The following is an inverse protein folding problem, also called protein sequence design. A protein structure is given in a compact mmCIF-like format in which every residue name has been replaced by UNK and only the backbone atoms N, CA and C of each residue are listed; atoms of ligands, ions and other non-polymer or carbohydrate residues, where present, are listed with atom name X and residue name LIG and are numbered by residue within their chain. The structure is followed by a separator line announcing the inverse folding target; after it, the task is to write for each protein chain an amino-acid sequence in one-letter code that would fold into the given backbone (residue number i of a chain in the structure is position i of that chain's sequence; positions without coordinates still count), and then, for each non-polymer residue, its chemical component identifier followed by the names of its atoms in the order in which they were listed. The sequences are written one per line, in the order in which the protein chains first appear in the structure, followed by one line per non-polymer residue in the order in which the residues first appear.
data_IF_499467018142
#
_entry.id   IF_499467018142
#
_cell.length_a   1.000
_cell.length_b   1.000
_cell.length_c   1.000
_cell.angle_alpha   90.00
_cell.angle_beta   90.00
_cell.angle_gamma   90.00
#
_symmetry.space_group_name_H-M   'P 1'
#
loop_
_entity.id
_entity.type
_entity.pdbx_description
1 polymer ?
#
# COMPACT_ATOMS: atom_id res chain seq x y z
N UNK A 1 28.79 24.21 88.00
CA UNK A 1 28.95 22.49 87.72
C UNK A 1 27.55 22.57 87.20
N UNK A 2 27.68 22.92 85.75
CA UNK A 2 27.12 21.72 84.73
C UNK A 2 26.77 20.69 85.07
N UNK A 3 25.35 20.36 84.51
CA UNK A 3 25.51 19.24 83.76
C UNK A 3 24.27 19.53 82.73
N UNK A 4 24.75 19.23 81.54
CA UNK A 4 23.95 19.64 80.46
C UNK A 4 23.64 17.75 80.31
N UNK A 5 22.63 17.62 80.47
CA UNK A 5 22.27 16.35 79.42
C UNK A 5 21.32 16.51 78.41
N UNK A 6 22.14 16.02 77.48
CA UNK A 6 21.77 15.92 76.13
C UNK A 6 20.98 15.10 75.66
N UNK A 7 19.39 14.76 76.02
CA UNK A 7 18.95 13.97 75.25
C UNK A 7 19.25 13.32 73.96
N UNK A 8 20.18 13.15 73.39
CA UNK A 8 19.47 12.39 71.40
C UNK A 8 18.67 12.04 71.27
N UNK A 9 17.69 12.39 70.32
CA UNK A 9 16.37 11.77 69.76
C UNK A 9 17.14 10.75 68.65
N UNK A 10 16.66 9.82 69.19
CA UNK A 10 16.04 8.65 68.38
C UNK A 10 15.13 8.71 67.39
N UNK A 11 15.37 9.35 65.84
CA UNK A 11 14.69 9.27 64.56
C UNK A 11 14.48 8.34 64.73
N UNK A 12 13.02 6.90 65.08
CA UNK A 12 12.80 5.90 64.95
C UNK A 12 12.52 5.77 63.14
N UNK A 13 13.39 5.46 62.77
CA UNK A 13 13.47 5.02 60.87
C UNK A 13 12.04 3.95 60.62
N UNK A 14 11.60 3.01 61.57
CA UNK A 14 10.17 2.58 61.78
C UNK A 14 9.10 2.99 60.45
N UNK A 15 9.32 4.40 59.79
CA UNK A 15 8.22 4.44 58.72
C UNK A 15 8.74 4.61 57.27
N UNK A 16 10.47 4.24 57.42
CA UNK A 16 10.98 4.69 55.93
C UNK A 16 10.65 3.40 55.10
N UNK A 17 10.81 2.16 56.05
CA UNK A 17 10.63 0.86 55.16
C UNK A 17 9.09 0.67 54.55
N UNK A 18 7.82 1.43 55.30
CA UNK A 18 6.76 1.16 54.55
C UNK A 18 6.39 2.59 53.60
N UNK A 19 6.99 3.69 53.27
CA UNK A 19 7.29 4.41 52.53
C UNK A 19 7.84 3.86 51.06
N UNK A 20 8.94 3.10 51.84
CA UNK A 20 9.59 2.50 50.47
C UNK A 20 9.25 1.71 49.87
N UNK A 21 8.01 0.81 50.56
CA UNK A 21 7.19 -0.20 50.07
C UNK A 21 6.65 0.28 49.23
N UNK A 22 5.54 1.17 49.93
CA UNK A 22 4.48 2.07 49.25
C UNK A 22 4.97 2.84 47.77
N UNK A 23 6.22 3.29 47.34
CA UNK A 23 6.82 3.24 46.48
C UNK A 23 6.90 2.37 45.32
N UNK A 24 7.79 1.30 45.87
CA UNK A 24 8.39 0.05 45.19
C UNK A 24 6.81 -0.25 44.58
N UNK A 25 5.77 -0.80 45.20
CA UNK A 25 4.96 -1.25 44.73
C UNK A 25 4.53 -0.86 43.61
N UNK A 26 3.61 0.29 43.24
CA UNK A 26 3.05 0.83 42.34
C UNK A 26 4.47 1.31 40.94
N UNK A 27 5.28 0.75 41.27
CA UNK A 27 6.67 0.74 40.22
C UNK A 27 6.40 -0.69 39.53
N UNK A 28 6.59 -1.71 40.75
CA UNK A 28 7.11 -2.67 39.93
C UNK A 28 5.28 -2.98 39.29
N UNK A 29 3.99 -2.45 39.48
CA UNK A 29 2.76 -3.18 38.94
C UNK A 29 2.92 -2.32 37.93
N UNK A 30 3.69 -1.14 37.48
CA UNK A 30 3.51 -0.28 36.30
C UNK A 30 5.07 -1.20 34.89
N UNK A 31 5.58 -1.74 35.95
CA UNK A 31 6.48 -2.57 35.01
C UNK A 31 6.18 -3.76 34.79
N UNK A 32 5.50 -4.83 35.04
CA UNK A 32 4.57 -5.79 34.80
C UNK A 32 3.54 -5.61 34.16
N UNK A 33 3.11 -4.25 34.24
CA UNK A 33 1.72 -3.68 33.15
C UNK A 33 2.33 -3.58 31.95
N UNK A 34 3.85 -2.63 31.82
CA UNK A 34 4.39 -2.36 30.65
C UNK A 34 4.67 -4.31 29.80
N UNK A 35 4.89 -5.03 30.48
CA UNK A 35 5.75 -6.07 29.83
C UNK A 35 4.70 -6.49 29.72
N UNK A 36 3.48 -6.87 29.73
CA UNK A 36 1.76 -7.29 29.30
C UNK A 36 1.95 -6.75 28.39
N UNK A 37 1.83 -5.45 28.15
CA UNK A 37 1.27 -4.49 26.93
C UNK A 37 2.60 -4.70 26.08
N UNK A 38 3.83 -4.93 25.74
CA UNK A 38 4.68 -5.82 25.00
C UNK A 38 4.44 -6.99 24.73
N UNK A 39 4.02 -7.64 25.70
CA UNK A 39 3.54 -8.89 24.78
C UNK A 39 2.32 -9.32 24.16
N UNK A 40 1.47 -8.15 24.53
CA UNK A 40 -0.12 -8.24 23.76
C UNK A 40 0.52 -7.39 22.77
N UNK A 41 1.12 -6.31 22.45
CA UNK A 41 1.03 -5.91 21.25
C UNK A 41 2.12 -6.82 20.40
N UNK A 42 3.20 -7.48 20.49
CA UNK A 42 3.71 -8.35 19.81
C UNK A 42 2.84 -9.09 19.46
N UNK A 43 1.87 -9.72 20.12
CA UNK A 43 0.59 -10.95 19.69
C UNK A 43 0.14 -10.43 18.34
N UNK A 44 -0.69 -8.94 19.00
CA UNK A 44 -1.67 -8.65 17.91
C UNK A 44 -0.77 -7.82 16.60
N UNK A 45 0.53 -7.44 16.54
CA UNK A 45 1.39 -7.38 15.54
C UNK A 45 1.54 -8.51 14.37
N UNK A 46 1.74 -9.19 15.15
CA UNK A 46 2.56 -10.85 14.57
C UNK A 46 1.22 -11.56 13.53
N UNK A 47 -0.19 -11.45 14.29
CA UNK A 47 -1.17 -11.75 14.04
C UNK A 47 -2.17 -10.84 12.92
N UNK A 48 -1.88 -9.62 12.37
CA UNK A 48 -2.05 -8.55 11.66
C UNK A 48 -1.22 -9.15 10.75
N UNK A 49 -0.34 -9.36 10.64
CA UNK A 49 1.28 -9.42 9.69
C UNK A 49 1.14 -10.63 9.17
N UNK A 50 0.61 -11.92 9.80
CA UNK A 50 0.38 -13.08 9.24
C UNK A 50 -0.80 -13.01 8.55
N UNK A 51 -1.84 -12.37 8.78
CA UNK A 51 -3.44 -12.55 7.92
C UNK A 51 -3.08 -11.37 6.84
N UNK A 52 -2.75 -10.56 6.65
CA UNK A 52 -2.34 -9.61 5.90
C UNK A 52 -1.60 -10.41 5.01
N UNK A 53 -0.26 -10.77 5.09
CA UNK A 53 0.72 -12.07 4.03
C UNK A 53 -0.11 -13.00 3.34
N UNK A 54 -1.00 -13.63 4.09
CA UNK A 54 -1.68 -15.21 3.38
C UNK A 54 -2.51 -14.56 2.96
N UNK A 55 -3.24 -13.46 2.83
CA UNK A 55 -4.31 -12.62 2.32
C UNK A 55 -3.86 -12.03 0.99
N UNK A 56 -2.72 -11.79 1.21
CA UNK A 56 -1.99 -11.14 -0.64
C UNK A 56 -1.45 -12.16 -1.20
N UNK A 57 -0.60 -13.20 -0.50
CA UNK A 57 -0.64 -14.66 -1.61
C UNK A 57 -1.48 -15.33 -2.13
N UNK A 58 -3.02 -15.66 -1.44
CA UNK A 58 -4.38 -16.10 -1.82
C UNK A 58 -4.83 -15.05 -3.02
N UNK A 59 -4.60 -14.05 -2.98
CA UNK A 59 -5.01 -12.57 -4.12
C UNK A 59 -4.04 -13.17 -5.19
N UNK A 60 -2.42 -13.03 -5.40
CA UNK A 60 -2.08 -13.52 -6.38
C UNK A 60 -2.04 -14.44 -6.82
N UNK A 61 -2.22 -15.76 -6.32
CA UNK A 61 -2.18 -16.63 -6.87
C UNK A 61 -3.81 -17.11 -7.83
N UNK A 62 -4.89 -15.95 -7.42
CA UNK A 62 -5.88 -15.70 -8.28
C UNK A 62 -5.77 -14.61 -9.10
N UNK A 63 -5.05 -14.01 -9.31
CA UNK A 63 -5.10 -12.98 -9.99
C UNK A 63 -4.08 -13.14 -11.53
N UNK A 64 -3.72 -14.24 -11.89
CA UNK A 64 -3.49 -14.56 -13.06
C UNK A 64 -4.24 -14.98 -14.43
N UNK A 65 -5.56 -15.82 -14.04
CA UNK A 65 -6.55 -15.28 -15.07
C UNK A 65 -7.11 -14.15 -15.63
N UNK A 66 -7.34 -13.19 -14.39
CA UNK A 66 -7.40 -12.08 -14.68
C UNK A 66 -6.71 -11.35 -15.62
N UNK A 67 -5.32 -11.44 -15.63
CA UNK A 67 -4.13 -10.45 -16.27
C UNK A 67 -3.86 -11.42 -17.66
N UNK A 68 -4.85 -12.95 -17.85
CA UNK A 68 -4.98 -13.29 -19.33
C UNK A 68 -5.97 -12.49 -20.52
N UNK A 69 -6.93 -12.38 -19.26
CA UNK A 69 -8.37 -11.83 -19.71
C UNK A 69 -7.79 -10.31 -20.21
N UNK A 70 -7.71 -9.35 -19.19
CA UNK A 70 -6.75 -7.77 -20.15
C UNK A 70 -6.46 -8.02 -20.68
N UNK A 71 -4.61 -9.01 -21.29
CA UNK A 71 -4.36 -8.94 -21.90
C UNK A 71 -4.69 -9.53 -23.63
N UNK A 72 -5.49 -10.29 -23.41
CA UNK A 72 -6.36 -10.44 -24.75
C UNK A 72 -7.24 -9.31 -25.25
N UNK A 73 -7.96 -8.37 -24.23
CA UNK A 73 -8.74 -7.04 -24.46
C UNK A 73 -7.56 -6.42 -25.08
N UNK A 74 -6.73 -6.43 -25.02
CA UNK A 74 -5.32 -5.52 -25.04
C UNK A 74 -5.58 -5.36 -26.78
N UNK A 75 -5.21 -6.97 -27.03
CA UNK A 75 -4.89 -7.67 -28.44
C UNK A 75 -6.00 -7.76 -29.24
N UNK A 76 -7.28 -7.77 -28.95
CA UNK A 76 -8.09 -7.86 -29.71
C UNK A 76 -8.51 -6.29 -30.12
N UNK A 77 -8.00 -5.03 -29.19
CA UNK A 77 -8.12 -3.47 -29.23
C UNK A 77 -7.09 -3.37 -30.18
N UNK A 78 -6.20 -3.94 -30.47
CA UNK A 78 -5.28 -3.28 -31.35
C UNK A 78 -5.45 -4.41 -33.27
N UNK A 79 -5.99 -5.28 -32.68
CA UNK A 79 -6.22 -6.35 -34.12
C UNK A 79 -7.56 -5.77 -34.46
N UNK A 80 -8.74 -5.00 -34.10
CA UNK A 80 -9.52 -4.57 -34.43
C UNK A 80 -9.29 -3.33 -35.26
N UNK A 81 -8.00 -2.62 -35.25
CA UNK A 81 -7.48 -1.12 -36.02
C UNK A 81 -6.96 -2.25 -37.01
N UNK A 82 -6.80 -3.12 -37.59
CA UNK A 82 -6.03 -3.53 -38.79
C UNK A 82 -6.88 -5.30 -39.48
N UNK A 83 -8.06 -5.91 -38.84
CA UNK A 83 -9.09 -6.19 -39.20
C UNK A 83 -9.99 -5.81 -40.07
N UNK A 84 -9.95 -3.93 -40.19
CA UNK A 84 -11.01 -3.11 -40.95
C UNK A 84 -10.78 -3.47 -42.47
N UNK A 85 -10.41 -4.66 -43.25
CA UNK A 85 -9.95 -4.86 -44.99
C UNK A 85 -10.08 -6.27 -44.70
N UNK A 86 -10.94 -6.97 -44.17
CA UNK A 86 -10.72 -8.39 -44.56
C UNK A 86 -12.22 -9.59 -44.54
N UNK A 87 -13.45 -8.43 -44.91
CA UNK A 87 -14.36 -9.60 -45.02
C UNK A 87 -15.50 -8.52 -45.46
N UNK A 88 -15.22 -8.72 -46.94
CA UNK A 88 -16.49 -8.42 -48.06
C UNK A 88 -16.13 -8.92 -49.24
N UNK A 89 -16.07 -9.80 -49.08
CA UNK A 89 -16.30 -11.17 -50.05
C UNK A 89 -16.62 -12.53 -49.03
N UNK A 90 -18.48 -12.88 -49.34
CA UNK A 90 -18.50 -14.09 -49.95
C UNK A 90 -20.13 -13.88 -50.10
N UNK A 91 -20.84 -12.95 -50.82
CA UNK A 91 -22.20 -13.55 -51.52
C UNK A 91 -22.40 -14.93 -52.28
N UNK A 92 -22.86 -15.46 -52.35
CA UNK A 92 -23.59 -16.05 -53.23
C UNK A 92 -22.56 -17.67 -53.32
N UNK A 93 -24.12 -18.59 -53.00
CA UNK A 93 -23.85 -20.17 -53.68
C UNK A 93 -23.07 -21.43 -52.53
N UNK A 94 -24.08 -21.76 -51.71
CA UNK A 94 -23.43 -23.29 -51.81
C UNK A 94 -23.86 -24.55 -53.71
N UNK A 95 -22.84 -25.43 -53.42
CA UNK A 95 -22.91 -26.45 -52.87
C UNK A 95 -21.67 -27.52 -52.01
N UNK A 96 -22.41 -28.66 -51.42
CA UNK A 96 -21.66 -29.59 -51.12
C UNK A 96 -20.40 -30.11 -50.72
N UNK A 97 -19.62 -30.74 -49.90
CA UNK A 97 -18.83 -31.74 -49.35
C UNK A 97 -17.49 -31.12 -49.26
N UNK A 98 -17.37 -30.12 -48.07
CA UNK A 98 -15.13 -30.50 -47.46
C UNK A 98 -15.82 -30.99 -45.88
N UNK A 99 -14.95 -31.60 -45.38
CA UNK A 99 -15.09 -32.37 -44.52
C UNK A 99 -14.91 -30.86 -43.20
N UNK A 100 -15.37 -31.26 -42.12
CA UNK A 100 -15.69 -30.29 -40.87
C UNK A 100 -14.41 -30.22 -40.28
N UNK A 101 -14.10 -29.01 -40.81
CA UNK A 101 -12.59 -28.45 -40.19
C UNK A 101 -13.30 -28.49 -38.60
N UNK A 102 -12.28 -29.25 -37.88
CA UNK A 102 -12.48 -29.14 -36.40
C UNK A 102 -12.11 -27.77 -35.74
N UNK A 103 -13.09 -27.10 -35.56
CA UNK A 103 -12.76 -25.45 -34.81
C UNK A 103 -12.45 -25.95 -33.51
N UNK A 104 -11.57 -26.06 -33.10
CA UNK A 104 -11.36 -25.88 -31.63
C UNK A 104 -12.43 -25.02 -31.43
N UNK A 105 -12.81 -25.04 -30.14
CA UNK A 105 -13.85 -23.97 -29.66
C UNK A 105 -13.21 -23.52 -28.88
N UNK A 106 -13.22 -21.98 -29.65
CA UNK A 106 -12.31 -21.17 -28.42
C UNK A 106 -13.23 -20.45 -27.33
N UNK A 107 -12.66 -21.48 -25.93
CA UNK A 107 -13.75 -20.82 -25.17
C UNK A 107 -13.42 -19.31 -25.48
N UNK A 108 -14.49 -18.58 -25.14
CA UNK A 108 -14.03 -16.70 -25.37
C UNK A 108 -13.39 -16.47 -23.56
N UNK A 109 -12.97 -15.66 -23.31
CA UNK A 109 -11.96 -15.92 -22.40
C UNK A 109 -13.27 -15.27 -21.23
N UNK A 110 -14.07 -14.28 -21.99
CA UNK A 110 -15.17 -13.86 -20.77
C UNK A 110 -15.84 -15.11 -20.52
N UNK A 111 -16.40 -16.30 -21.51
CA UNK A 111 -17.05 -17.29 -20.61
C UNK A 111 -16.05 -18.16 -20.21
N UNK A 112 -15.23 -18.17 -19.56
CA UNK A 112 -13.89 -18.86 -19.23
C UNK A 112 -14.11 -17.68 -17.70
N UNK A 113 -13.80 -16.66 -18.00
CA UNK A 113 -13.53 -15.78 -16.90
C UNK A 113 -14.96 -15.97 -15.79
N UNK A 114 -16.10 -16.13 -16.51
CA UNK A 114 -17.45 -16.65 -16.09
C UNK A 114 -17.41 -17.50 -15.27
N UNK A 115 -17.29 -18.32 -15.84
CA UNK A 115 -17.04 -20.15 -15.45
C UNK A 115 -16.16 -20.08 -14.07
N UNK A 116 -15.10 -19.07 -13.97
CA UNK A 116 -13.76 -19.42 -13.07
C UNK A 116 -14.09 -18.67 -11.90
N UNK A 117 -14.93 -17.38 -12.56
CA UNK A 117 -15.63 -16.26 -10.97
C UNK A 117 -16.59 -16.60 -10.30
N UNK A 118 -17.48 -18.19 -10.80
CA UNK A 118 -18.28 -18.57 -9.94
C UNK A 118 -17.80 -19.62 -9.19
N UNK A 119 -16.36 -19.84 -9.30
CA UNK A 119 -16.09 -21.18 -7.68
C UNK A 119 -15.39 -20.28 -7.10
N UNK A 120 -14.96 -18.78 -7.40
CA UNK A 120 -14.15 -18.00 -6.35
C UNK A 120 -14.53 -17.40 -5.12
N UNK A 121 -14.22 -17.03 -3.96
CA UNK A 121 -15.01 -16.60 -2.76
C UNK A 121 -15.32 -15.18 -3.20
N UNK A 122 -16.03 -14.72 -2.66
CA UNK A 122 -16.49 -12.93 -2.74
C UNK A 122 -15.63 -12.36 -2.10
N UNK A 123 -14.79 -11.30 -2.40
CA UNK A 123 -14.90 -10.48 -3.45
C UNK A 123 -14.44 -10.95 -4.68
N UNK A 124 -13.73 -12.06 -5.14
CA UNK A 124 -12.49 -12.29 -6.16
C UNK A 124 -13.60 -12.22 -7.51
N UNK A 125 -14.27 -12.70 -7.20
CA UNK A 125 -15.55 -13.29 -8.78
C UNK A 125 -15.79 -12.00 -9.19
N UNK A 126 -16.38 -10.73 -8.77
CA UNK A 126 -16.54 -9.63 -8.99
C UNK A 126 -15.75 -8.83 -9.66
N UNK A 127 -14.21 -8.77 -9.31
CA UNK A 127 -12.58 -8.35 -9.67
C UNK A 127 -12.50 -9.19 -10.74
N UNK A 128 -12.29 -10.59 -11.00
CA UNK A 128 -12.01 -11.01 -12.25
C UNK A 128 -13.43 -11.06 -13.50
N UNK A 129 -14.56 -11.16 -13.18
CA UNK A 129 -15.49 -10.18 -14.26
C UNK A 129 -15.73 -8.92 -14.65
N UNK A 130 -15.10 -8.30 -13.73
CA UNK A 130 -14.48 -6.50 -13.83
C UNK A 130 -12.96 -6.33 -14.70
N UNK A 131 -12.45 -6.92 -15.03
CA UNK A 131 -11.18 -7.48 -15.16
C UNK A 131 -11.47 -7.94 -16.98
N UNK A 132 -12.31 -9.30 -17.12
CA UNK A 132 -12.95 -9.46 -18.01
C UNK A 132 -13.66 -8.80 -19.35
N UNK A 133 -14.31 -7.79 -18.22
CA UNK A 133 -15.32 -6.65 -19.20
C UNK A 133 -14.73 -5.34 -19.74
N UNK A 134 -13.82 -5.01 -18.62
CA UNK A 134 -13.39 -3.48 -18.79
C UNK A 134 -11.82 -3.30 -19.67
N UNK A 135 -10.93 -4.55 -19.45
CA UNK A 135 -10.18 -4.53 -19.52
C UNK A 135 -9.05 -3.97 -18.73
N UNK A 136 -9.76 -2.98 -17.47
CA UNK A 136 -8.88 -2.53 -16.56
C UNK A 136 -9.52 -3.16 -14.82
N UNK A 137 -8.74 -3.31 -14.03
CA UNK A 137 -8.88 -4.35 -12.52
C UNK A 137 -9.68 -3.35 -11.83
N UNK A 138 -11.05 -3.48 -10.89
CA UNK A 138 -12.12 -2.83 -10.23
C UNK A 138 -10.95 -2.01 -9.16
N UNK A 139 -10.24 -2.70 -8.85
CA UNK A 139 -9.23 -2.28 -8.12
C UNK A 139 -8.30 -0.97 -7.84
N UNK A 140 -8.69 -0.61 -9.56
CA UNK A 140 -7.42 0.65 -9.70
C UNK A 140 -7.84 1.38 -9.95
N UNK A 141 -9.37 1.50 -10.05
CA UNK A 141 -10.63 2.53 -9.98
C UNK A 141 -11.08 2.72 -8.14
N UNK A 142 -10.63 2.20 -7.51
CA UNK A 142 -10.85 1.93 -6.24
C UNK A 142 -9.83 2.80 -5.75
N UNK A 143 -8.56 2.60 -6.01
CA UNK A 143 -7.33 2.85 -5.33
C UNK A 143 -7.19 4.73 -5.96
N UNK A 144 -7.94 4.93 -7.02
CA UNK A 144 -7.56 6.30 -7.76
C UNK A 144 -8.82 6.85 -7.01
N UNK A 145 -9.89 6.52 -6.39
CA UNK A 145 -10.90 6.85 -5.04
C UNK A 145 -10.30 7.29 -4.00
N UNK A 146 -9.83 6.37 -3.23
CA UNK A 146 -8.78 6.61 -2.38
C UNK A 146 -9.68 7.16 -1.09
N UNK A 147 -10.67 6.33 -1.13
CA UNK A 147 -11.37 6.32 -0.35
C UNK A 147 -11.95 5.13 1.04
N UNK A 148 -11.01 4.96 2.52
CA UNK A 148 -10.83 3.77 3.12
C UNK A 148 -11.98 3.37 3.04
N UNK A 149 -13.39 3.60 3.47
CA UNK A 149 -14.63 2.71 3.24
C UNK A 149 -14.96 2.03 2.25
N UNK A 150 -14.58 2.33 0.89
CA UNK A 150 -14.83 1.14 -0.54
C UNK A 150 -13.68 0.80 -0.38
N UNK A 151 -11.95 0.73 0.15
CA UNK A 151 -11.14 -0.34 0.09
C UNK A 151 -11.92 -1.26 1.66
N UNK A 152 -12.24 -0.84 2.66
CA UNK A 152 -12.72 -2.04 3.41
C UNK A 152 -13.75 -2.74 2.90
N UNK A 153 -14.61 -2.63 1.88
CA UNK A 153 -15.98 -3.25 1.13
C UNK A 153 -15.61 -4.34 0.82
N UNK A 154 -14.06 -3.63 -0.58
CA UNK A 154 -13.69 -4.80 -1.37
C UNK A 154 -12.65 -5.55 -0.37
N UNK A 155 -12.10 -5.30 0.17
CA UNK A 155 -10.79 -6.42 0.76
C UNK A 155 -10.70 -6.70 2.03
N UNK A 156 -11.61 -5.90 3.04
CA UNK A 156 -11.90 -6.46 4.36
C UNK A 156 -12.09 -8.13 4.33
N UNK A 157 -13.22 -8.25 3.30
CA UNK A 157 -14.09 -9.72 3.40
C UNK A 157 -12.94 -10.89 2.45
N UNK A 158 -11.92 -10.41 2.27
CA UNK A 158 -10.92 -11.21 2.09
C UNK A 158 -9.74 -11.30 3.47
N UNK A 159 -9.56 -10.43 4.09
CA UNK A 159 -8.77 -10.94 5.58
C UNK A 159 -9.47 -11.91 6.29
N UNK A 160 -10.88 -11.82 6.08
CA UNK A 160 -11.88 -12.79 7.19
C UNK A 160 -11.60 -14.21 7.28
N UNK A 161 -11.14 -14.63 6.29
CA UNK A 161 -10.88 -16.21 6.84
C UNK A 161 -9.57 -16.61 7.37
N UNK A 162 -8.71 -15.15 7.36
CA UNK A 162 -7.43 -15.13 7.63
C UNK A 162 -6.72 -14.83 8.79
N UNK A 163 -8.53 -13.94 9.27
CA UNK A 163 -8.08 -13.73 10.87
C UNK A 163 -8.31 -14.33 12.05
N UNK A 164 -6.91 -14.21 12.81
CA UNK A 164 -7.11 -15.01 13.95
C UNK A 164 -8.33 -14.42 15.10
N UNK A 165 -9.37 -15.37 14.83
CA UNK A 165 -10.29 -14.69 15.61
C UNK A 165 -10.35 -14.71 17.01
N UNK A 166 -9.45 -15.52 17.60
CA UNK A 166 -9.41 -15.20 19.33
C UNK A 166 -8.17 -13.77 19.58
N UNK A 167 -7.37 -13.46 18.18
CA UNK A 167 -6.55 -12.29 18.69
C UNK A 167 -7.11 -11.02 17.94
N UNK A 168 -7.60 -10.86 16.87
CA UNK A 168 -7.81 -9.96 15.80
C UNK A 168 -9.52 -9.70 16.04
N UNK A 169 -9.73 -8.65 16.14
CA UNK A 169 -11.45 -8.16 16.06
C UNK A 169 -11.78 -7.35 14.48
N UNK A 170 -12.00 -8.13 13.38
CA UNK A 170 -13.06 -7.91 12.45
C UNK A 170 -13.11 -6.33 12.07
N UNK A 171 -13.99 -5.86 13.30
CA UNK A 171 -14.10 -4.44 13.27
C UNK A 171 -13.24 -3.57 13.23
N UNK A 172 -12.08 -3.60 14.22
CA UNK A 172 -11.11 -3.25 14.18
C UNK A 172 -10.02 -2.73 13.57
N UNK A 173 -10.19 -3.43 12.30
CA UNK A 173 -9.29 -3.57 11.19
C UNK A 173 -9.96 -2.66 9.99
N UNK A 174 -8.99 -2.10 9.70
CA UNK A 174 -9.14 -1.00 8.28
C UNK A 174 -7.97 -0.96 7.10
N UNK A 175 -8.64 -1.04 5.89
CA UNK A 175 -7.43 -1.01 4.76
C UNK A 175 -7.19 0.38 4.26
N UNK A 176 -6.23 0.31 4.46
CA UNK A 176 -5.33 1.62 4.76
C UNK A 176 -5.20 2.33 3.50
N UNK A 177 -4.35 1.35 2.10
CA UNK A 177 -4.01 1.07 0.66
C UNK A 177 -4.06 -0.44 0.47
N UNK A 178 -4.00 0.12 -1.03
CA UNK A 178 -4.15 -1.33 -1.63
C UNK A 178 -3.16 -1.01 -2.78
N UNK A 179 -2.04 -1.42 -3.54
CA UNK A 179 -1.38 -1.27 -4.48
C UNK A 179 -1.30 -2.26 -5.57
N UNK A 180 -2.26 -1.61 -6.63
CA UNK A 180 -2.95 -2.69 -7.79
C UNK A 180 -1.76 -2.61 -9.09
N UNK A 181 -1.46 -3.29 -9.51
CA UNK A 181 -0.66 -3.58 -10.89
C UNK A 181 -1.39 -3.29 -12.11
N UNK A 182 -1.08 -2.24 -12.83
CA UNK A 182 -1.23 -2.32 -14.28
C UNK A 182 -1.41 -3.39 -14.93
N UNK A 183 -2.20 -3.90 -15.55
CA UNK A 183 -2.33 -5.14 -16.40
C UNK A 183 -1.61 -5.13 -17.60
N UNK A 184 -1.05 -4.82 -17.73
CA UNK A 184 -0.05 -4.21 -19.01
C UNK A 184 1.45 -4.88 -19.49
N UNK A 185 1.53 -4.81 -20.78
CA UNK A 185 2.96 -5.33 -21.01
C UNK A 185 4.33 -4.38 -20.57
N UNK A 186 4.92 -4.80 -19.67
CA UNK A 186 5.99 -4.48 -18.90
C UNK A 186 5.78 -3.69 -17.95
N UNK A 187 4.68 -3.85 -17.14
CA UNK A 187 4.40 -3.21 -15.47
C UNK A 187 4.95 -4.51 -14.94
N UNK A 188 5.51 -3.39 -13.64
CA UNK A 188 5.25 -4.49 -12.42
C UNK A 188 4.58 -4.99 -12.09
N UNK A 189 4.79 -6.42 -11.60
CA UNK A 189 3.68 -7.21 -11.28
C UNK A 189 3.18 -7.35 -9.81
N UNK A 190 3.68 -6.17 -8.89
CA UNK A 190 3.37 -6.47 -7.97
C UNK A 190 2.25 -6.25 -7.05
N UNK A 191 1.17 -7.33 -6.23
CA UNK A 191 0.11 -6.39 -5.53
C UNK A 191 0.49 -6.34 -4.13
N UNK A 192 0.11 -4.95 -3.30
CA UNK A 192 0.26 -4.67 -2.10
C UNK A 192 -0.84 -4.30 -1.00
N UNK A 193 -1.28 -4.81 0.18
CA UNK A 193 -1.92 -4.59 1.00
C UNK A 193 -1.82 -3.88 2.17
N UNK A 194 -2.11 -2.55 2.85
CA UNK A 194 -1.28 -1.82 3.84
C UNK A 194 -2.99 -1.89 4.80
N UNK A 195 -2.61 -3.00 5.47
CA UNK A 195 -4.00 -2.39 6.88
C UNK A 195 -3.36 -2.05 8.30
N UNK A 196 -4.40 -1.24 8.78
CA UNK A 196 -4.15 -0.18 10.22
C UNK A 196 -5.30 -1.47 10.80
N UNK A 197 -4.99 -1.73 12.11
CA UNK A 197 -5.57 -1.90 13.42
C UNK A 197 -5.74 -1.01 14.75
N UNK A 198 -6.43 -1.21 15.16
CA UNK A 198 -7.01 -0.03 16.46
C UNK A 198 -6.55 -0.83 17.72
N UNK A 199 -5.79 -0.88 18.53
CA UNK A 199 -5.44 -1.45 19.39
C UNK A 199 -6.45 -1.29 20.79
N UNK A 200 -7.20 -2.50 21.20
CA UNK A 200 -8.48 -2.37 22.38
C UNK A 200 -8.10 -1.66 23.30
N UNK A 201 -6.71 -1.62 24.13
CA UNK A 201 -6.40 -1.32 25.13
C UNK A 201 -5.55 -0.01 24.90
N UNK A 202 -5.81 0.68 25.78
CA UNK A 202 -4.88 1.74 25.92
C UNK A 202 -3.89 2.35 26.68
N UNK A 203 -2.59 2.99 25.93
CA UNK A 203 -1.23 2.81 26.84
C UNK A 203 -1.31 3.41 28.04
N UNK A 204 -1.47 2.39 29.33
CA UNK A 204 -1.35 3.11 30.84
C UNK A 204 -0.56 4.75 30.82
N UNK A 205 -1.33 5.12 31.61
CA UNK A 205 -1.02 6.90 32.38
C UNK A 205 -0.62 7.88 30.72
N UNK A 206 -0.94 7.49 29.67
CA UNK A 206 -1.16 8.49 28.53
C UNK A 206 -2.20 8.01 28.06
N UNK A 207 -2.97 7.33 27.93
CA UNK A 207 -4.24 7.25 27.67
C UNK A 207 -4.52 7.75 26.04
N UNK A 208 -3.63 6.79 25.32
CA UNK A 208 -3.38 7.39 24.01
C UNK A 208 -3.83 5.76 23.06
N UNK A 209 -4.80 5.84 22.22
CA UNK A 209 -4.63 4.70 21.35
C UNK A 209 -3.68 4.35 20.58
N UNK A 210 -2.92 3.15 20.29
CA UNK A 210 -2.25 3.03 19.55
C UNK A 210 -2.84 2.48 17.94
N UNK A 211 -2.41 2.25 17.12
CA UNK A 211 -2.76 2.29 15.80
C UNK A 211 -1.64 1.15 15.25
N UNK A 212 -1.70 0.23 14.89
CA UNK A 212 -1.02 -1.39 14.76
C UNK A 212 -0.78 -1.03 12.68
N UNK A 213 0.15 -0.86 11.92
CA UNK A 213 0.23 -0.77 10.73
C UNK A 213 1.08 -2.11 10.23
N UNK A 214 0.09 -2.77 9.51
CA UNK A 214 0.90 -3.95 8.28
C UNK A 214 0.89 -3.56 7.18
N UNK A 215 1.94 -4.44 6.96
CA UNK A 215 1.99 -4.01 5.23
C UNK A 215 2.61 -5.40 4.63
N UNK A 216 2.07 -5.98 3.40
CA UNK A 216 2.47 -7.10 2.85
C UNK A 216 2.95 -6.97 1.16
N UNK A 217 3.52 -7.21 0.41
CA UNK A 217 3.49 -7.40 -1.00
C UNK A 217 3.65 -8.61 -1.60
N UNK A 218 2.74 -9.06 -2.78
CA UNK A 218 3.35 -9.92 -3.70
C UNK A 218 3.89 -9.85 -4.52
N UNK A 219 4.35 -11.00 -5.17
CA UNK A 219 4.36 -10.69 -7.10
C UNK A 219 3.50 -11.70 -7.27
N UNK A 220 2.55 -11.20 -8.47
CA UNK A 220 1.57 -11.52 -9.25
C UNK A 220 1.88 -12.91 -9.92
N UNK A 221 1.68 -13.97 -10.07
CA UNK A 221 2.05 -14.83 -10.51
C UNK A 221 1.49 -14.60 -12.22
N UNK A 222 1.88 -13.65 -12.95
CA UNK A 222 1.60 -12.91 -14.21
C UNK A 222 2.76 -13.51 -15.27
N UNK A 223 2.87 -14.69 -15.51
CA UNK A 223 3.94 -14.91 -16.70
C UNK A 223 5.17 -13.89 -16.96
N UNK A 224 5.98 -14.07 -17.97
CA UNK A 224 7.00 -13.02 -17.70
C UNK A 224 6.51 -11.66 -18.14
N UNK A 225 7.09 -10.54 -17.05
CA UNK A 225 6.67 -9.42 -17.70
C UNK A 225 7.96 -8.72 -17.81
N UNK A 226 9.32 -9.14 -17.97
CA UNK A 226 10.72 -8.85 -18.79
C UNK A 226 11.36 -8.08 -17.32
N UNK A 227 10.95 -8.07 -15.85
CA UNK A 227 11.68 -7.43 -14.79
C UNK A 227 13.11 -8.08 -15.03
N UNK A 228 13.45 -9.19 -15.23
CA UNK A 228 14.39 -10.22 -14.97
C UNK A 228 15.99 -9.74 -15.95
N UNK A 229 15.86 -8.82 -16.58
CA UNK A 229 16.48 -8.25 -17.92
C UNK A 229 17.50 -6.94 -17.25
N UNK A 230 18.22 -6.93 -16.14
CA UNK A 230 19.63 -6.43 -15.77
C UNK A 230 19.65 -6.33 -14.29
N UNK A 231 20.38 -7.49 -14.09
CA UNK A 231 21.06 -7.64 -12.65
C UNK A 231 22.48 -6.66 -12.28
N UNK A 232 21.81 -5.35 -11.24
CA UNK A 232 22.40 -4.85 -10.68
C UNK A 232 22.59 -4.68 -9.68
N UNK A 233 23.16 -5.46 -8.85
CA UNK A 233 23.51 -5.07 -7.42
C UNK A 233 22.71 -4.11 -6.03
N UNK A 234 22.12 -5.15 -5.62
CA UNK A 234 21.21 -4.63 -4.62
C UNK A 234 22.42 -3.79 -3.44
N UNK A 235 21.87 -2.18 -3.30
CA UNK A 235 21.98 -1.85 -2.29
C UNK A 235 20.62 -0.89 -1.65
N UNK A 236 20.30 -0.85 -0.21
CA UNK A 236 19.10 -0.62 -0.37
C UNK A 236 18.61 0.69 -0.22
N UNK A 237 18.10 0.93 -1.82
CA UNK A 237 17.22 2.23 -1.55
C UNK A 237 15.71 1.65 -2.31
N UNK A 238 14.97 2.45 -1.76
CA UNK A 238 13.56 1.70 -2.11
C UNK A 238 13.27 2.32 -3.55
N UNK A 239 13.80 2.00 -4.63
CA UNK A 239 13.39 2.44 -5.86
C UNK A 239 13.32 1.06 -7.01
N UNK A 240 12.41 1.35 -7.97
CA UNK A 240 12.17 -0.05 -8.73
C UNK A 240 11.07 1.01 -10.08
N UNK A 241 11.83 2.04 -10.63
CA UNK A 241 11.10 2.96 -11.47
C UNK A 241 12.39 3.51 -12.17
N UNK A 242 12.51 3.54 -13.66
CA UNK A 242 13.14 4.36 -14.31
C UNK A 242 13.42 5.85 -13.64
N UNK A 243 12.66 6.30 -12.73
CA UNK A 243 12.75 7.57 -12.23
C UNK A 243 13.32 7.44 -10.39
N UNK A 244 15.01 7.47 -10.43
CA UNK A 244 15.66 7.08 -9.36
C UNK A 244 15.29 8.91 -8.56
N UNK A 245 14.53 8.83 -7.41
CA UNK A 245 14.56 9.57 -5.96
C UNK A 245 15.29 9.63 -5.26
N UNK A 246 16.23 10.45 -6.18
CA UNK A 246 17.69 11.14 -5.16
C UNK A 246 17.68 11.92 -4.32
N UNK A 247 16.37 12.49 -4.06
CA UNK A 247 16.21 13.56 -2.48
C UNK A 247 14.72 13.42 -2.19
N UNK A 248 14.66 13.05 -0.84
CA UNK A 248 13.17 13.73 -0.45
C UNK A 248 13.47 14.43 0.59
N UNK A 249 12.41 15.22 1.42
CA UNK A 249 12.20 15.89 2.05
C UNK A 249 12.43 15.18 4.07
N UNK A 250 13.27 14.59 4.70
CA UNK A 250 13.55 14.14 5.42
C UNK A 250 14.25 15.23 5.93
N UNK A 251 13.69 15.77 7.71
CA UNK A 251 12.38 15.77 7.88
C UNK A 251 11.08 16.80 7.03
N UNK A 252 10.56 16.99 6.64
CA UNK A 252 9.26 17.74 6.35
C UNK A 252 8.97 18.79 7.25
N UNK A 253 9.07 19.75 6.79
CA UNK A 253 8.66 20.84 8.07
C UNK A 253 7.30 22.00 7.81
N UNK A 254 6.13 22.08 8.68
CA UNK A 254 5.06 23.24 8.35
C UNK A 254 5.96 24.31 7.99
N UNK A 255 5.43 25.24 6.95
CA UNK A 255 6.26 26.63 6.75
C UNK A 255 7.77 26.23 6.20
N UNK A 256 7.79 25.46 5.64
CA UNK A 256 9.37 25.20 5.06
C UNK A 256 9.30 24.75 4.05
N UNK A 257 10.33 24.97 3.26
CA UNK A 257 10.45 24.21 1.45
C UNK A 257 10.78 22.76 1.87
N UNK A 258 10.32 21.96 0.83
CA UNK A 258 10.45 20.79 0.78
C UNK A 258 11.18 20.99 -1.19
N UNK A 259 11.84 19.71 -1.06
CA UNK A 259 12.73 19.59 -2.15
C UNK A 259 12.89 18.06 -2.16
N UNK A 260 12.10 17.71 -3.54
CA UNK A 260 12.25 16.44 -4.24
C UNK A 260 13.43 16.26 -5.35
N UNK A 261 14.19 15.91 -5.49
CA UNK A 261 15.22 15.38 -6.60
C UNK A 261 15.19 14.17 -6.95
N UNK A 262 14.80 14.21 -8.73
CA UNK A 262 14.49 12.54 -9.53
C UNK A 262 15.68 12.59 -10.49
N UNK A 263 15.87 11.85 -10.63
CA UNK A 263 16.38 11.44 -11.98
C UNK A 263 15.50 10.34 -12.80
N UNK A 264 15.51 10.72 -14.16
CA UNK A 264 14.95 10.21 -15.60
C UNK A 264 15.53 10.08 -16.58
N UNK A 265 15.12 9.59 -18.15
CA UNK A 265 15.62 9.97 -18.86
C UNK A 265 15.92 11.41 -19.20
N UNK A 266 17.56 11.82 -19.38
CA UNK A 266 17.30 12.96 -20.52
C UNK A 266 16.22 13.24 -21.10
N UNK A 267 16.25 14.81 -20.86
CA UNK A 267 14.98 15.54 -21.74
C UNK A 267 13.57 14.55 -21.80
N UNK A 268 13.27 13.97 -20.84
CA UNK A 268 11.94 13.60 -20.52
C UNK A 268 11.52 14.41 -19.39
N UNK A 269 9.47 14.29 -19.71
CA UNK A 269 8.74 15.41 -18.66
C UNK A 269 8.09 14.73 -17.96
N UNK A 270 8.01 14.82 -16.53
CA UNK A 270 7.54 14.42 -15.55
C UNK A 270 6.81 15.59 -14.39
N UNK A 271 5.75 14.89 -13.86
CA UNK A 271 4.49 15.75 -12.98
C UNK A 271 5.01 15.41 -12.04
N UNK A 272 4.96 15.98 -10.81
CA UNK A 272 5.11 15.84 -9.47
C UNK A 272 3.25 16.53 -8.87
N UNK A 273 2.92 15.38 -8.42
CA UNK A 273 1.71 15.77 -7.60
C UNK A 273 2.14 15.25 -6.21
N UNK A 274 1.61 16.11 -5.30
CA UNK A 274 1.42 15.78 -3.65
C UNK A 274 0.50 15.83 -2.87
N UNK A 275 -0.15 14.74 -2.27
CA UNK A 275 -1.08 14.52 -1.77
C UNK A 275 -1.15 14.57 -0.03
N UNK A 276 -1.71 15.63 0.48
CA UNK A 276 -1.74 15.86 1.92
C UNK A 276 -3.17 15.15 2.40
N UNK A 277 -2.88 15.06 3.71
CA UNK A 277 -4.96 14.58 4.86
C UNK A 277 -5.39 15.90 4.20
N UNK A 278 -5.55 16.81 3.65
CA UNK A 278 -6.20 18.34 3.37
C UNK A 278 -6.43 17.79 1.88
N UNK A 279 -6.33 16.89 1.47
CA UNK A 279 -5.65 16.92 -0.94
C UNK A 279 -4.97 17.31 -1.32
N UNK A 280 -4.96 17.31 -2.20
CA UNK A 280 -4.32 17.03 -3.23
C UNK A 280 -3.22 18.86 -3.32
N UNK A 281 -1.92 19.17 -3.09
CA UNK A 281 -1.25 20.23 -2.86
C UNK A 281 -1.54 20.87 -3.91
N UNK A 282 -1.69 22.41 -3.86
CA UNK A 282 -1.93 23.42 -4.90
C UNK A 282 -0.87 24.64 -4.86
N UNK A 283 0.64 23.82 -4.19
CA UNK A 283 1.29 24.87 -4.67
C UNK A 283 2.21 24.91 -6.09
N UNK A 284 2.77 26.41 -5.88
CA UNK A 284 2.66 26.71 -7.38
C UNK A 284 3.94 26.70 -8.06
N UNK A 285 4.62 26.06 -7.59
CA UNK A 285 6.05 25.31 -8.09
C UNK A 285 5.99 23.34 -8.05
N UNK A 286 4.42 23.06 -8.18
CA UNK A 286 4.23 21.42 -8.45
C UNK A 286 4.03 21.10 -9.29
N UNK A 287 3.97 20.56 -10.20
CA UNK A 287 3.75 20.04 -11.68
C UNK A 287 4.55 19.85 -12.79
N UNK A 288 4.17 19.41 -14.02
CA UNK A 288 5.14 19.28 -15.04
C UNK A 288 6.37 20.01 -15.07
N UNK A 289 7.69 19.35 -15.40
CA UNK A 289 8.64 19.86 -15.16
C UNK A 289 9.58 18.75 -16.36
N UNK A 290 10.42 19.67 -16.90
CA UNK A 290 11.11 18.85 -18.09
C UNK A 290 12.99 18.47 -17.60
N UNK A 291 12.89 17.40 -17.91
CA UNK A 291 14.59 17.14 -17.38
C UNK A 291 15.47 17.38 -17.80
N UNK A 292 16.90 17.89 -17.18
CA UNK A 292 17.99 18.29 -17.99
C UNK A 292 18.74 17.56 -19.06
N UNK A 293 19.69 18.10 -19.25
CA UNK A 293 20.79 17.17 -20.06
C UNK A 293 21.22 16.09 -19.75
N UNK A 294 21.27 15.84 -18.07
CA UNK A 294 21.64 15.17 -17.58
C UNK A 294 20.55 13.79 -16.42
N UNK A 295 19.10 14.30 -17.11
CA UNK A 295 18.19 13.65 -16.36
C UNK A 295 17.42 13.80 -15.82
N UNK A 296 18.18 15.06 -14.75
CA UNK A 296 17.67 15.34 -12.89
C UNK A 296 16.38 16.36 -13.26
N UNK A 297 15.54 16.05 -12.24
CA UNK A 297 14.25 17.25 -12.26
C UNK A 297 14.20 17.16 -10.79
N UNK A 298 14.33 18.84 -10.18
CA UNK A 298 13.99 19.52 -8.80
C UNK A 298 13.17 20.26 -8.75
N UNK A 299 12.14 19.68 -7.78
CA UNK A 299 11.05 20.71 -7.59
C UNK A 299 10.86 20.80 -6.11
N UNK A 300 10.35 22.57 -6.20
CA UNK A 300 11.21 23.27 -4.62
C UNK A 300 9.55 23.61 -4.81
N UNK A 301 8.85 23.02 -3.36
CA UNK A 301 7.64 24.25 -2.96
C UNK A 301 7.88 24.28 -1.51
N UNK A 302 6.96 25.23 -1.30
CA UNK A 302 6.55 25.60 0.42
C UNK A 302 5.39 24.84 1.07
N UNK A 303 6.22 23.61 1.88
CA UNK A 303 4.86 23.03 2.69
C UNK A 303 3.73 24.04 3.59
N UNK A 304 2.59 23.65 3.49
CA UNK A 304 1.29 24.22 3.82
C UNK A 304 1.90 24.76 5.73
N UNK A 305 1.28 26.10 5.72
CA UNK A 305 1.77 25.91 7.38
C UNK A 305 0.43 24.98 8.31
N UNK A 306 -0.83 24.56 7.66
CA UNK A 306 -1.53 23.60 8.43
C UNK A 306 -1.46 22.10 8.28
N UNK A 307 -0.28 21.89 7.55
CA UNK A 307 -0.33 20.48 7.51
C UNK A 307 0.18 19.81 8.55
N UNK A 308 -0.44 18.74 9.15
CA UNK A 308 -0.44 17.77 10.38
C UNK A 308 0.56 17.78 10.51
N UNK A 309 1.50 17.84 11.78
CA UNK A 309 2.44 16.75 12.17
C UNK A 309 2.42 15.78 12.42
N UNK A 310 3.71 15.05 11.91
CA UNK A 310 3.60 13.50 12.31
C UNK A 310 2.70 12.60 11.61
N UNK A 311 2.31 13.42 10.08
CA UNK A 311 2.00 12.87 8.77
C UNK A 311 2.37 12.04 7.89
N UNK A 312 2.19 11.23 6.97
CA UNK A 312 3.08 10.87 5.44
C UNK A 312 2.62 11.33 4.30
N UNK A 313 2.54 12.72 3.99
CA UNK A 313 2.07 12.90 2.58
C UNK A 313 2.51 12.35 1.58
N UNK A 314 1.69 11.81 0.79
CA UNK A 314 2.26 10.81 -0.87
C UNK A 314 2.39 11.81 -1.58
N UNK A 315 4.14 11.66 -2.44
CA UNK A 315 4.07 12.27 -3.90
C UNK A 315 3.96 11.30 -4.55
N UNK A 316 3.35 12.03 -5.38
CA UNK A 316 3.33 10.69 -7.03
C UNK A 316 3.75 11.42 -8.34
N UNK A 317 4.77 10.75 -8.45
CA UNK A 317 5.44 11.47 -9.67
C UNK A 317 4.79 10.90 -11.57
N UNK A 318 4.05 11.57 -11.96
CA UNK A 318 3.89 10.77 -13.54
C UNK A 318 5.40 11.54 -14.51
N UNK A 319 5.40 10.29 -14.94
CA UNK A 319 6.04 11.15 -16.80
C UNK A 319 5.02 10.99 -17.95
N UNK A 320 5.24 11.53 -19.02
CA UNK A 320 4.66 11.26 -20.21
C UNK A 320 4.58 10.15 -21.04
N UNK A 321 5.42 8.80 -20.59
CA UNK A 321 5.25 7.72 -21.51
C UNK A 321 4.25 7.09 -20.24
N UNK A 322 3.81 7.35 -19.46
CA UNK A 322 2.57 6.30 -18.05
C UNK A 322 3.56 5.64 -16.94
N UNK A 323 4.69 6.11 -17.20
CA UNK A 323 5.44 5.32 -15.87
C UNK A 323 5.02 6.19 -14.53
N UNK A 324 4.95 5.95 -13.79
CA UNK A 324 4.67 6.36 -12.18
C UNK A 324 5.25 5.65 -11.00
N UNK A 325 6.10 6.67 -10.24
CA UNK A 325 6.58 6.49 -9.22
C UNK A 325 6.10 7.06 -7.67
N UNK A 326 5.52 6.53 -6.59
CA UNK A 326 5.08 7.02 -5.56
C UNK A 326 5.86 6.76 -4.28
N UNK A 327 6.25 8.25 -3.72
CA UNK A 327 6.74 7.72 -2.68
C UNK A 327 6.09 8.41 -1.06
N UNK A 328 6.75 8.35 0.15
CA UNK A 328 6.01 8.70 1.28
C UNK A 328 7.29 9.93 1.88
N UNK A 329 6.99 10.79 2.82
CA UNK A 329 8.01 11.79 3.44
C UNK A 329 7.18 11.55 5.06
N UNK A 330 8.34 11.87 5.59
CA UNK A 330 7.59 12.17 7.28
C UNK A 330 7.70 13.98 7.58
N UNK A 331 6.28 14.06 8.08
CA UNK A 331 6.45 15.60 8.63
C UNK A 331 6.41 16.00 10.10
N UNK A 332 7.80 16.29 10.49
CA UNK A 332 8.18 16.37 11.79
C UNK A 332 7.55 17.68 12.26
N UNK A 333 7.31 18.01 13.47
CA UNK A 333 6.79 19.17 14.51
C UNK A 333 7.14 20.29 14.13
N UNK A 334 6.72 21.35 14.31
CA UNK A 334 7.09 22.47 14.48
C UNK A 334 8.38 23.04 15.14
N UNK A 335 9.45 23.50 15.10
CA UNK A 335 10.08 23.96 16.46
C UNK A 335 9.73 25.00 17.33
N UNK A 336 9.59 24.78 18.23
CA UNK A 336 9.21 26.31 19.04
C UNK A 336 10.27 27.60 18.70
#
# INVERSE_FOLDING_TARGET
MKDRLKKGGRFNNEGSMVVEAAMVLPMFLLFVLFLIFIVQMTLYSTALQSTVSDTVKEVATHMYPAALAVQKAEQTSTASSEAGNAVNEINGQAPADKPSVWTIPRLSVSDWAEQYASELPPPLDDWIRGAARKGEGPLQELQAKGSEAVLDAAVKPLLKPYIASDMLDYRRIHVSNVTVPKLGAGSKPYFGLEVSYKLPMKVPFLNRSIVLEASAVERLWIGDTGEGGSGGQESGAEEGSAIAVLEKPNPARPNKQGVIRIKIEPNATANLTVFYKSGKSTAKYLGWKKADENGYIEWEWRIGGKTTPGSWPTFVIETEDGQSVEGKFYVADKPN
#
